data_IF_474041730723
#
_entry.id   IF_474041730723
#
_cell.length_a   1.000
_cell.length_b   1.000
_cell.length_c   1.000
_cell.angle_alpha   90.00
_cell.angle_beta   90.00
_cell.angle_gamma   90.00
#
_symmetry.space_group_name_H-M   'P 1'
#
loop_
_entity.id
_entity.type
_entity.pdbx_description
1 polymer ?
#
# COMPACT_ATOMS: atom_id res chain seq x y z
N UNK A 1 32.10 -7.99 -27.22
CA UNK A 1 33.10 -8.99 -26.12
C UNK A 1 31.75 -8.38 -25.04
N UNK A 2 31.60 -9.68 -24.55
CA UNK A 2 31.34 -9.68 -22.84
C UNK A 2 31.65 -9.27 -22.21
N UNK A 3 31.26 -7.73 -22.08
CA UNK A 3 32.32 -6.88 -21.05
C UNK A 3 31.21 -7.08 -19.96
N UNK A 4 31.33 -8.30 -19.18
CA UNK A 4 30.25 -8.41 -18.20
C UNK A 4 31.05 -8.46 -16.64
N UNK A 5 31.85 -7.23 -16.53
CA UNK A 5 32.92 -6.99 -15.47
C UNK A 5 32.10 -6.40 -14.11
N UNK A 6 30.72 -7.08 -13.99
CA UNK A 6 29.80 -6.72 -12.93
C UNK A 6 30.02 -5.75 -11.85
N UNK A 7 29.70 -4.58 -11.60
CA UNK A 7 30.28 -4.09 -10.94
C UNK A 7 30.13 -4.53 -9.76
N UNK A 8 31.35 -4.21 -8.77
CA UNK A 8 31.14 -4.53 -7.32
C UNK A 8 30.35 -4.18 -6.78
N UNK A 9 29.61 -4.50 -5.40
CA UNK A 9 28.87 -3.66 -4.91
C UNK A 9 29.04 -3.58 -3.27
N UNK A 10 29.24 -5.18 -3.25
CA UNK A 10 30.01 -5.64 -1.56
C UNK A 10 31.42 -6.10 -2.10
N UNK A 11 32.28 -5.09 -1.32
CA UNK A 11 33.42 -5.11 -1.88
C UNK A 11 34.04 -6.54 -0.53
N UNK A 12 33.15 -6.47 0.76
CA UNK A 12 33.32 -7.35 1.83
C UNK A 12 33.24 -8.94 1.51
N UNK A 13 32.30 -9.19 0.18
CA UNK A 13 31.66 -10.59 0.24
C UNK A 13 32.26 -10.81 -1.55
N UNK A 14 33.09 -10.12 -1.99
CA UNK A 14 33.26 -9.98 -3.78
C UNK A 14 32.19 -10.35 -4.17
N UNK A 15 30.95 -9.55 -3.95
CA UNK A 15 29.61 -9.76 -4.95
C UNK A 15 29.11 -8.46 -5.76
N UNK A 16 29.19 -8.72 -6.69
CA UNK A 16 28.90 -8.14 -7.82
C UNK A 16 27.85 -8.12 -8.34
N UNK A 17 26.82 -7.12 -8.78
CA UNK A 17 25.55 -6.45 -9.04
C UNK A 17 25.14 -7.41 -10.66
N UNK A 18 25.50 -8.31 -10.70
CA UNK A 18 25.01 -9.36 -11.72
C UNK A 18 25.12 -10.30 -10.75
N UNK A 19 25.72 -10.53 -10.22
CA UNK A 19 25.12 -11.94 -8.87
C UNK A 19 23.84 -11.81 -8.24
N UNK A 20 23.50 -10.26 -7.92
CA UNK A 20 22.66 -10.31 -7.12
C UNK A 20 21.47 -10.02 -7.85
N UNK A 21 21.20 -9.44 -9.42
CA UNK A 21 20.50 -9.20 -9.92
C UNK A 21 19.83 -11.15 -10.42
N UNK A 22 20.62 -11.61 -10.95
CA UNK A 22 19.99 -12.84 -10.70
C UNK A 22 19.59 -14.02 -9.60
N UNK A 23 20.59 -13.57 -8.18
CA UNK A 23 19.65 -14.46 -7.19
C UNK A 23 18.31 -13.68 -6.92
N UNK A 24 17.96 -12.16 -7.10
CA UNK A 24 16.96 -11.88 -6.81
C UNK A 24 15.61 -12.49 -7.98
N UNK A 25 16.24 -12.98 -9.04
CA UNK A 25 15.09 -13.35 -9.99
C UNK A 25 14.92 -15.21 -9.88
N UNK A 26 16.16 -15.71 -9.07
CA UNK A 26 16.18 -17.23 -8.92
C UNK A 26 15.88 -17.28 -7.67
N UNK A 27 15.06 -16.73 -6.71
CA UNK A 27 14.41 -16.72 -5.30
C UNK A 27 13.42 -15.89 -5.44
N UNK A 28 13.21 -14.64 -5.62
CA UNK A 28 11.81 -14.03 -5.87
C UNK A 28 12.42 -13.21 -4.63
N UNK A 29 13.34 -12.41 -4.62
CA UNK A 29 13.50 -11.78 -3.11
C UNK A 29 13.19 -10.11 -3.49
N UNK A 30 12.64 -9.46 -2.64
CA UNK A 30 12.07 -8.58 -2.99
C UNK A 30 12.27 -7.17 -1.79
N UNK A 31 13.36 -7.90 -0.80
CA UNK A 31 13.66 -6.69 0.25
C UNK A 31 15.46 -7.04 0.26
N UNK A 32 16.03 -5.42 0.17
CA UNK A 32 17.76 -5.55 0.44
C UNK A 32 17.71 -6.42 2.35
N UNK A 33 17.28 -6.79 2.82
CA UNK A 33 17.23 -7.66 3.96
C UNK A 33 17.18 -8.81 3.52
N UNK A 34 16.33 -9.51 2.36
CA UNK A 34 16.27 -10.50 2.17
C UNK A 34 17.74 -11.10 1.34
N UNK A 35 17.79 -9.96 0.52
CA UNK A 35 19.46 -10.22 -0.84
C UNK A 35 20.62 -9.98 0.30
N UNK A 36 20.73 -9.66 1.46
CA UNK A 36 21.66 -9.20 2.45
C UNK A 36 22.10 -10.98 3.54
N UNK A 37 20.83 -11.15 3.37
CA UNK A 37 20.88 -12.73 4.07
C UNK A 37 20.92 -13.67 3.47
N UNK A 38 20.31 -13.53 2.33
CA UNK A 38 21.14 -14.35 1.44
C UNK A 38 22.16 -14.76 0.82
N UNK A 39 23.02 -13.20 0.67
CA UNK A 39 24.28 -13.15 0.02
C UNK A 39 25.57 -13.00 1.01
N UNK A 40 24.76 -13.57 2.31
CA UNK A 40 25.46 -13.26 3.41
C UNK A 40 27.00 -11.52 4.03
N UNK A 41 25.97 -10.74 2.69
CA UNK A 41 26.49 -9.21 2.93
C UNK A 41 26.23 -8.66 4.03
N UNK A 42 26.33 -8.58 5.32
CA UNK A 42 25.76 -7.86 6.03
C UNK A 42 26.76 -8.07 7.60
N UNK A 43 27.50 -8.32 8.17
CA UNK A 43 28.11 -8.73 9.06
C UNK A 43 29.23 -7.83 9.31
N UNK A 44 28.92 -6.50 8.76
CA UNK A 44 30.05 -5.71 9.10
C UNK A 44 29.66 -4.15 8.96
N UNK A 45 29.87 -3.84 7.40
CA UNK A 45 29.83 -2.34 7.02
C UNK A 45 28.73 -1.60 6.57
N UNK A 46 27.91 -2.36 5.91
CA UNK A 46 26.44 -1.78 5.27
C UNK A 46 26.32 -1.15 4.25
N UNK A 47 27.66 -0.59 3.87
CA UNK A 47 27.79 0.71 2.59
C UNK A 47 27.13 -0.12 1.11
N UNK A 48 27.17 -1.42 1.22
CA UNK A 48 26.60 -2.04 -0.33
C UNK A 48 25.01 -2.15 -0.14
N UNK A 49 23.95 -1.83 1.00
CA UNK A 49 22.64 -1.53 1.18
C UNK A 49 21.89 -0.74 0.29
N UNK A 50 22.39 0.42 0.17
CA UNK A 50 21.98 1.53 -0.50
C UNK A 50 21.74 0.93 -1.80
N UNK A 51 23.15 0.03 -2.53
CA UNK A 51 23.26 -0.25 -3.90
C UNK A 51 22.28 -1.53 -4.24
N UNK A 52 22.38 -2.20 -2.89
CA UNK A 52 21.09 -3.62 -3.12
C UNK A 52 19.65 -3.58 -3.44
N UNK A 53 19.25 -2.08 -2.70
CA UNK A 53 17.79 -1.63 -3.09
C UNK A 53 17.60 -0.79 -4.49
N UNK A 54 19.07 -0.63 -4.95
CA UNK A 54 18.73 0.49 -6.56
C UNK A 54 18.50 -0.89 -7.33
N UNK A 55 19.45 -2.00 -7.29
CA UNK A 55 19.23 -3.26 -7.98
C UNK A 55 18.07 -3.94 -7.99
N UNK A 56 17.44 -3.95 -6.66
CA UNK A 56 16.06 -4.61 -6.14
C UNK A 56 15.15 -4.10 -7.54
N UNK A 57 14.75 -2.07 -7.06
CA UNK A 57 14.24 -1.57 -7.87
C UNK A 57 14.09 -1.92 -9.56
N UNK A 58 15.74 -1.70 -10.12
CA UNK A 58 15.62 -1.94 -11.37
C UNK A 58 15.85 -3.69 -11.88
N UNK A 59 15.56 -4.46 -11.27
CA UNK A 59 14.83 -5.74 -11.55
C UNK A 59 13.52 -6.12 -11.31
N UNK A 60 12.83 -5.52 -10.06
CA UNK A 60 11.52 -5.27 -10.07
C UNK A 60 10.53 -4.68 -10.88
N UNK A 61 11.05 -3.61 -11.43
CA UNK A 61 10.67 -2.60 -12.28
C UNK A 61 10.11 -2.96 -13.41
N UNK A 62 9.05 -3.48 -13.53
CA UNK A 62 8.09 -3.06 -14.77
C UNK A 62 7.80 -1.74 -15.17
N UNK A 63 8.44 -0.61 -15.95
CA UNK A 63 7.98 0.27 -16.79
C UNK A 63 7.61 1.31 -15.39
N UNK A 64 7.94 2.19 -14.61
CA UNK A 64 7.67 3.62 -14.39
C UNK A 64 8.61 4.71 -14.41
N UNK A 65 9.26 4.48 -15.14
CA UNK A 65 10.44 5.09 -16.06
C UNK A 65 10.22 6.22 -16.72
N UNK A 66 9.91 7.61 -16.95
CA UNK A 66 10.91 8.27 -17.36
C UNK A 66 10.65 9.76 -16.75
N UNK A 67 11.25 10.42 -16.50
CA UNK A 67 12.96 10.48 -15.93
C UNK A 67 12.81 11.98 -14.91
N UNK A 68 13.96 11.85 -14.09
CA UNK A 68 14.23 13.36 -13.12
C UNK A 68 15.25 14.01 -13.99
N UNK A 69 15.63 15.16 -13.34
CA UNK A 69 15.99 15.49 -11.71
C UNK A 69 16.04 16.66 -11.63
N UNK A 70 16.68 17.04 -10.25
CA UNK A 70 17.39 17.89 -10.02
C UNK A 70 17.19 18.89 -9.12
N UNK A 71 17.20 19.48 -7.55
CA UNK A 71 18.18 20.58 -6.83
C UNK A 71 17.11 21.45 -6.69
N UNK A 72 16.20 21.24 -4.93
CA UNK A 72 16.44 22.74 -4.12
C UNK A 72 15.54 22.07 -3.13
N UNK A 73 16.05 22.40 -1.19
CA UNK A 73 15.66 21.73 -0.03
C UNK A 73 14.14 23.06 0.21
N UNK A 74 13.44 22.30 1.03
CA UNK A 74 13.05 23.31 1.81
C UNK A 74 11.22 22.73 2.01
N UNK A 75 10.66 22.44 2.68
CA UNK A 75 9.20 22.85 3.16
C UNK A 75 8.05 21.99 2.87
N UNK A 76 7.85 20.87 3.81
CA UNK A 76 6.55 21.21 4.25
C UNK A 76 5.60 20.14 3.20
N UNK A 77 5.04 19.50 3.95
CA UNK A 77 3.19 18.36 3.89
C UNK A 77 3.33 17.41 3.20
N UNK A 78 3.43 16.00 3.99
CA UNK A 78 2.22 15.06 3.53
C UNK A 78 2.58 13.71 2.61
N UNK A 79 2.91 12.66 3.43
CA UNK A 79 3.49 11.67 1.93
C UNK A 79 1.91 11.27 1.30
N UNK A 80 1.62 11.57 0.24
CA UNK A 80 0.50 10.79 -0.28
C UNK A 80 0.89 9.48 -1.09
N UNK A 81 0.33 8.53 -0.37
CA UNK A 81 -0.11 6.95 -0.70
C UNK A 81 0.76 6.86 -1.96
N UNK A 82 1.71 5.98 -1.67
CA UNK A 82 2.15 5.12 -3.04
C UNK A 82 1.65 3.71 -3.25
N UNK A 83 1.51 3.40 -4.41
CA UNK A 83 0.29 2.49 -5.12
C UNK A 83 1.45 1.18 -5.66
N UNK A 84 0.43 0.00 -5.45
CA UNK A 84 0.53 -0.92 -6.25
C UNK A 84 1.46 -2.04 -6.17
N UNK A 85 1.69 -3.69 -5.66
CA UNK A 85 0.39 -4.42 -5.37
C UNK A 85 1.02 -5.24 -4.54
N UNK A 86 0.19 -5.12 -3.41
CA UNK A 86 0.38 -5.88 -2.22
C UNK A 86 -1.16 -6.67 -2.02
N UNK A 87 -0.93 -7.91 -1.34
CA UNK A 87 -2.59 -8.60 -1.17
C UNK A 87 -2.80 -7.07 -0.26
N UNK A 88 -3.85 -6.26 -0.22
CA UNK A 88 -4.12 -5.34 0.90
C UNK A 88 -4.20 -6.25 2.43
N UNK A 89 -3.74 -5.89 3.28
CA UNK A 89 -3.49 -6.46 4.68
C UNK A 89 -4.87 -5.77 5.14
N UNK A 90 -5.18 -6.84 5.93
CA UNK A 90 -7.04 -6.15 6.82
C UNK A 90 -6.57 -5.13 7.11
N UNK A 91 -5.66 -4.41 7.45
CA UNK A 91 -5.21 -3.33 8.17
C UNK A 91 -5.19 -1.76 7.20
N UNK A 92 -4.53 -2.11 5.90
CA UNK A 92 -5.17 -1.31 4.57
C UNK A 92 -6.12 -1.21 4.33
N UNK A 93 -6.90 -1.94 4.46
CA UNK A 93 -8.33 -2.13 4.00
C UNK A 93 -8.95 -1.27 5.07
N UNK A 94 -8.97 -1.50 6.27
CA UNK A 94 -9.57 -0.57 7.33
C UNK A 94 -9.52 0.63 6.80
N UNK A 95 -8.08 0.95 6.73
CA UNK A 95 -7.40 2.54 6.68
C UNK A 95 -8.31 3.21 5.34
N UNK A 96 -8.47 2.64 4.29
CA UNK A 96 -8.82 3.13 3.12
C UNK A 96 -10.75 3.10 3.25
N UNK A 97 -10.77 2.01 3.96
CA UNK A 97 -12.66 1.93 4.32
C UNK A 97 -12.89 3.56 4.98
N UNK A 98 -12.04 3.35 6.42
CA UNK A 98 -12.00 4.94 7.04
C UNK A 98 -11.78 6.03 6.26
N UNK A 99 -11.26 6.19 5.07
CA UNK A 99 -11.24 7.43 4.56
C UNK A 99 -12.03 7.80 3.72
N UNK A 100 -12.47 6.96 3.10
CA UNK A 100 -13.76 6.72 2.05
C UNK A 100 -15.01 7.45 2.99
N UNK A 101 -15.22 6.54 3.96
CA UNK A 101 -16.12 6.86 4.98
C UNK A 101 -15.68 7.92 5.39
N UNK A 102 -15.21 8.83 5.40
CA UNK A 102 -14.34 10.44 6.25
C UNK A 102 -14.64 10.98 5.09
N UNK A 103 -14.43 10.89 4.07
CA UNK A 103 -13.89 12.16 2.78
C UNK A 103 -15.06 12.01 2.12
N UNK A 104 -15.94 10.75 1.54
CA UNK A 104 -16.89 11.13 0.91
C UNK A 104 -18.33 10.46 1.88
N UNK A 105 -18.59 10.07 2.40
CA UNK A 105 -19.81 9.15 3.32
C UNK A 105 -20.22 10.32 4.20
N UNK A 106 -19.69 10.65 5.14
CA UNK A 106 -19.91 11.42 6.64
C UNK A 106 -20.30 12.76 5.77
N UNK A 107 -19.48 13.46 4.60
CA UNK A 107 -20.10 14.59 4.87
C UNK A 107 -21.34 14.45 3.79
N UNK A 108 -22.07 13.64 3.24
CA UNK A 108 -23.35 13.52 2.26
C UNK A 108 -24.28 13.28 3.64
N UNK A 109 -24.36 12.07 4.52
CA UNK A 109 -24.74 11.93 5.43
C UNK A 109 -24.80 13.59 6.91
N UNK A 110 -24.06 14.03 6.78
CA UNK A 110 -24.65 15.26 7.81
C UNK A 110 -24.90 16.09 7.33
N UNK A 111 -25.13 16.36 6.09
CA UNK A 111 -26.01 17.14 5.30
C UNK A 111 -27.36 16.99 5.37
N UNK A 112 -27.80 15.60 5.29
CA UNK A 112 -28.95 14.98 5.73
C UNK A 112 -29.09 14.67 7.01
N UNK A 113 -28.08 15.44 8.24
CA UNK A 113 -28.53 15.63 9.93
C UNK A 113 -28.42 13.87 10.49
N UNK A 114 -27.77 13.25 9.49
CA UNK A 114 -27.11 11.63 9.79
C UNK A 114 -25.86 11.71 10.17
N UNK A 115 -25.20 10.85 10.81
CA UNK A 115 -23.80 10.44 10.76
C UNK A 115 -23.47 8.76 10.38
N UNK A 116 -22.30 8.35 10.37
CA UNK A 116 -21.58 6.94 10.59
C UNK A 116 -20.33 6.62 10.95
N UNK A 117 -20.24 5.66 12.03
CA UNK A 117 -18.93 5.33 12.15
C UNK A 117 -18.89 3.63 12.07
N UNK A 118 -17.75 3.64 11.64
CA UNK A 118 -17.38 2.49 11.73
C UNK A 118 -17.09 1.58 12.34
N UNK A 119 -17.76 0.60 12.94
CA UNK A 119 -17.40 -0.09 13.88
C UNK A 119 -16.09 -1.42 14.12
N UNK A 120 -16.55 -2.10 12.84
CA UNK A 120 -15.85 -3.34 12.74
C UNK A 120 -15.66 -3.51 11.20
N UNK A 121 -14.72 -4.21 10.80
CA UNK A 121 -14.35 -5.10 9.37
C UNK A 121 -13.70 -6.59 9.30
N UNK A 122 -14.79 -7.28 9.23
CA UNK A 122 -14.34 -8.92 9.71
C UNK A 122 -14.27 -9.28 7.97
N UNK A 123 -12.88 -9.30 7.41
CA UNK A 123 -12.34 -10.15 5.92
C UNK A 123 -13.19 -8.87 5.02
N UNK A 124 -14.07 -9.04 4.42
CA UNK A 124 -14.85 -8.47 3.57
C UNK A 124 -16.22 -7.86 4.03
N UNK A 125 -16.62 -7.80 5.25
CA UNK A 125 -17.97 -7.68 5.76
C UNK A 125 -17.81 -6.19 6.47
N UNK A 126 -18.32 -5.21 6.59
CA UNK A 126 -17.59 -3.85 6.90
C UNK A 126 -19.59 -3.36 7.79
N UNK A 127 -18.90 -3.37 9.49
CA UNK A 127 -19.74 -3.28 10.23
C UNK A 127 -20.07 -1.65 10.53
N UNK A 128 -20.97 -1.04 10.17
CA UNK A 128 -21.52 0.09 10.52
C UNK A 128 -22.28 0.53 11.60
N UNK A 129 -22.21 1.57 12.07
CA UNK A 129 -23.19 2.33 12.99
C UNK A 129 -23.92 3.43 12.36
N UNK A 130 -25.29 3.52 12.06
CA UNK A 130 -25.82 4.85 11.56
C UNK A 130 -26.43 5.45 12.45
N UNK A 131 -25.84 7.22 12.78
CA UNK A 131 -26.37 7.74 13.74
C UNK A 131 -27.31 8.73 13.40
N UNK A 132 -27.89 9.53 13.94
CA UNK A 132 -28.54 10.66 14.12
C UNK A 132 -29.76 10.39 13.45
N UNK A 133 -30.59 11.38 12.20
CA UNK A 133 -31.89 11.45 11.37
C UNK A 133 -31.94 9.96 10.87
N UNK A 134 -30.60 9.24 10.56
CA UNK A 134 -30.55 7.77 9.76
C UNK A 134 -30.87 6.70 10.86
N UNK A 135 -31.18 6.65 11.96
CA UNK A 135 -31.10 5.60 13.20
C UNK A 135 -32.85 5.42 13.30
N UNK A 136 -33.53 5.82 12.33
CA UNK A 136 -34.81 5.91 13.20
C UNK A 136 -35.60 5.29 12.09
N UNK A 137 -35.42 5.29 10.65
CA UNK A 137 -36.35 4.80 9.48
C UNK A 137 -35.77 3.98 8.68
N UNK A 138 -36.45 2.20 8.87
CA UNK A 138 -35.97 1.06 8.22
C UNK A 138 -35.99 1.33 6.73
N UNK A 139 -36.49 2.31 6.05
CA UNK A 139 -36.86 2.88 4.79
C UNK A 139 -35.78 3.48 4.42
N UNK A 140 -35.11 4.18 5.25
CA UNK A 140 -33.86 5.02 4.52
C UNK A 140 -32.88 4.00 4.72
N UNK A 141 -32.49 3.21 5.92
CA UNK A 141 -31.70 2.89 6.48
C UNK A 141 -30.92 1.36 5.31
N UNK A 142 -31.83 0.80 4.38
CA UNK A 142 -31.65 0.48 3.47
C UNK A 142 -31.40 0.92 1.98
N UNK A 143 -31.45 1.64 1.70
CA UNK A 143 -31.30 2.75 0.38
C UNK A 143 -29.48 3.15 1.42
N UNK A 144 -29.84 3.98 2.17
CA UNK A 144 -28.40 4.13 2.76
C UNK A 144 -27.08 3.24 2.42
N UNK A 145 -27.78 2.19 3.30
CA UNK A 145 -26.72 0.76 3.11
C UNK A 145 -26.03 0.86 2.15
N UNK A 146 -27.00 0.60 0.74
CA UNK A 146 -26.52 0.05 -0.38
C UNK A 146 -25.92 1.29 -1.28
N UNK A 147 -25.77 2.30 -0.92
CA UNK A 147 -25.25 3.20 -1.27
C UNK A 147 -23.77 2.86 -0.68
N UNK A 148 -23.54 2.86 0.58
CA UNK A 148 -22.40 3.09 1.24
C UNK A 148 -21.86 2.38 0.52
N UNK A 149 -22.20 1.21 0.35
CA UNK A 149 -21.99 -0.15 0.48
C UNK A 149 -21.29 -0.23 -1.39
N UNK A 150 -22.08 0.76 -2.17
CA UNK A 150 -21.18 0.93 -3.45
C UNK A 150 -20.54 1.93 -3.83
N UNK A 151 -20.08 2.89 -3.34
CA UNK A 151 -19.25 3.52 -2.76
C UNK A 151 -17.58 2.70 -2.10
N UNK A 152 -17.88 1.97 -1.47
CA UNK A 152 -17.00 1.15 -0.78
C UNK A 152 -16.69 0.25 -1.46
N UNK A 153 -17.38 -0.48 -2.35
CA UNK A 153 -16.76 -1.87 -4.16
C UNK A 153 -16.16 -0.74 -4.66
N UNK A 154 -16.36 0.23 -4.88
CA UNK A 154 -15.89 1.29 -6.14
C UNK A 154 -14.65 1.42 -5.64
N UNK A 155 -14.34 1.85 -4.31
CA UNK A 155 -12.86 2.26 -4.11
C UNK A 155 -12.06 1.57 -3.24
N UNK A 156 -12.35 0.18 -2.89
CA UNK A 156 -11.77 -0.19 -1.79
C UNK A 156 -11.92 -1.89 -2.44
N UNK A 157 -12.51 -2.81 -2.48
CA UNK A 157 -12.91 -3.91 -3.34
C UNK A 157 -14.36 -4.20 -3.22
N UNK A 158 -14.49 -4.62 -4.76
CA UNK A 158 -15.60 -5.19 -5.11
C UNK A 158 -16.37 -6.12 -4.22
N UNK A 159 -15.37 -6.91 -3.78
CA UNK A 159 -16.18 -7.99 -2.78
C UNK A 159 -17.17 -7.51 -1.42
N UNK A 160 -16.83 -6.30 -0.85
CA UNK A 160 -17.15 -5.42 0.22
C UNK A 160 -18.45 -5.62 0.74
N UNK A 161 -18.96 -6.43 1.45
CA UNK A 161 -20.75 -6.00 2.29
C UNK A 161 -20.22 -5.14 2.99
N UNK A 162 -21.46 -4.48 3.20
CA UNK A 162 -21.98 -3.62 4.61
C UNK A 162 -22.68 -3.81 5.25
N UNK A 163 -22.97 -3.69 6.62
CA UNK A 163 -23.93 -4.48 7.41
C UNK A 163 -23.85 -3.46 8.70
N UNK A 164 -25.00 -2.88 8.52
CA UNK A 164 -25.31 -1.81 9.78
C UNK A 164 -26.11 -2.30 10.73
N UNK A 165 -25.38 -2.02 12.15
CA UNK A 165 -25.65 -2.46 13.50
C UNK A 165 -26.10 -1.33 14.01
N UNK A 166 -26.82 -2.00 15.03
CA UNK A 166 -28.06 -0.96 16.05
C UNK A 166 -27.82 -1.37 17.42
#
# INVERSE_FOLDING_TARGET
EPEDESRLVCHCFNVSEGKIKRLIRENDLHTAEEVTNYIKAGGGCGTCLTDIDDILDEVWYDVSAVATPEFTPTTVTSPVLDKSSVKLTTLQKIALIQEVIDQEIRPALMYDGGNIELYDIEDNLVKVILQGACNGCPSVMTTLNMSVEKRLRDRVSPELRVEAIF
#
